data_IF_948909599030
#
_entry.id   IF_948909599030
#
_cell.length_a   1.000
_cell.length_b   1.000
_cell.length_c   1.000
_cell.angle_alpha   90.00
_cell.angle_beta   90.00
_cell.angle_gamma   90.00
#
_symmetry.space_group_name_H-M   'P 1'
#
loop_
_entity.id
_entity.type
_entity.pdbx_description
1 polymer ?
#
# COMPACT_ATOMS: atom_id res chain seq x y z
N UNK A 1 -11.72 17.74 0.41
CA UNK A 1 -13.12 16.10 -0.39
C UNK A 1 -12.83 15.16 0.71
N UNK A 2 -13.26 14.16 1.03
CA UNK A 2 -12.87 12.51 1.23
C UNK A 2 -13.32 12.00 0.37
N UNK A 3 -12.68 10.68 0.31
CA UNK A 3 -13.03 9.58 -0.59
C UNK A 3 -13.71 8.88 0.37
N UNK A 4 -15.27 8.33 0.27
CA UNK A 4 -15.62 7.75 1.15
C UNK A 4 -16.66 6.07 0.59
N UNK A 5 -16.09 6.01 -0.72
CA UNK A 5 -16.78 4.53 -1.27
C UNK A 5 -15.12 4.04 -1.96
N UNK A 6 -15.44 3.10 -2.37
CA UNK A 6 -14.68 1.69 -2.53
C UNK A 6 -14.80 2.40 -4.26
N UNK A 7 -15.57 2.45 -4.76
CA UNK A 7 -16.25 2.70 -6.29
C UNK A 7 -15.35 4.02 -6.42
N UNK A 8 -15.55 5.13 -6.03
CA UNK A 8 -14.87 6.36 -5.99
C UNK A 8 -13.13 6.35 -5.95
N UNK A 9 -13.33 5.70 -5.01
CA UNK A 9 -11.67 5.55 -4.76
C UNK A 9 -10.85 4.62 -6.17
N UNK A 10 -11.31 3.41 -6.39
CA UNK A 10 -11.33 2.91 -7.90
C UNK A 10 -10.81 3.86 -9.23
N UNK A 11 -12.35 4.37 -9.57
CA UNK A 11 -12.52 4.87 -10.51
C UNK A 11 -11.61 6.26 -10.45
N UNK A 12 -11.04 6.83 -9.48
CA UNK A 12 -10.00 8.11 -9.07
C UNK A 12 -8.35 7.40 -9.55
N UNK A 13 -8.09 6.26 -8.88
CA UNK A 13 -7.42 5.50 -9.59
C UNK A 13 -6.93 5.12 -10.56
N UNK A 14 -8.05 4.60 -11.62
CA UNK A 14 -8.52 4.73 -13.06
C UNK A 14 -8.01 5.95 -13.90
N UNK A 15 -8.82 7.01 -13.46
CA UNK A 15 -8.02 8.13 -13.85
C UNK A 15 -6.79 8.73 -13.26
N UNK A 16 -6.10 7.99 -13.17
CA UNK A 16 -4.71 8.39 -13.10
C UNK A 16 -4.16 9.13 -11.87
N UNK A 17 -5.39 9.47 -10.40
CA UNK A 17 -5.15 9.50 -9.38
C UNK A 17 -4.06 8.84 -8.32
N UNK A 18 -3.53 9.61 -7.37
CA UNK A 18 -1.68 9.32 -7.16
C UNK A 18 -2.40 8.67 -5.91
N UNK A 19 -2.08 7.54 -5.13
CA UNK A 19 -1.83 6.76 -4.08
C UNK A 19 -1.00 7.42 -2.89
N UNK A 20 -0.89 7.87 -2.15
CA UNK A 20 0.10 8.08 -0.98
C UNK A 20 0.08 8.02 0.45
N UNK A 21 0.29 7.29 1.22
CA UNK A 21 0.03 6.97 2.46
C UNK A 21 0.77 8.26 3.43
N UNK A 22 -0.01 8.32 4.56
CA UNK A 22 0.30 9.10 5.77
C UNK A 22 0.54 8.39 7.23
N UNK A 23 0.63 9.30 7.93
CA UNK A 23 0.94 8.54 9.32
C UNK A 23 -1.28 8.57 10.02
N UNK A 24 -2.12 9.02 9.19
CA UNK A 24 -3.26 9.36 9.52
C UNK A 24 -4.27 8.83 8.76
N UNK A 25 -3.28 7.99 7.77
CA UNK A 25 -3.79 7.08 6.84
C UNK A 25 -3.54 6.89 5.16
N UNK A 26 -4.44 7.05 4.36
CA UNK A 26 -4.19 7.48 2.99
C UNK A 26 -4.81 8.72 2.54
N UNK A 27 -4.02 9.28 2.13
CA UNK A 27 -4.49 10.30 0.57
C UNK A 27 -4.26 9.90 -0.65
N UNK A 28 -4.97 10.48 -1.48
CA UNK A 28 -5.23 10.68 -2.82
C UNK A 28 -4.32 12.01 -3.52
N UNK A 29 -3.30 12.29 -4.36
CA UNK A 29 -3.17 13.26 -5.34
C UNK A 29 -3.86 13.35 -6.87
N UNK A 30 -4.93 14.30 -6.70
CA UNK A 30 -5.77 14.36 -7.92
C UNK A 30 -4.59 15.11 -9.56
N UNK A 31 -5.72 15.07 -10.75
CA UNK A 31 -4.78 16.20 -11.48
C UNK A 31 -4.84 17.67 -11.14
N UNK A 32 -4.16 18.50 -11.27
CA UNK A 32 -4.43 19.85 -10.40
C UNK A 32 -3.41 20.18 -9.22
N UNK A 33 -3.12 18.78 -9.05
CA UNK A 33 -2.28 19.19 -7.31
C UNK A 33 -3.04 19.16 -6.14
N UNK A 34 -4.27 19.05 -6.26
CA UNK A 34 -5.04 18.93 -5.05
C UNK A 34 -5.15 17.55 -4.40
N UNK A 35 -4.93 17.50 -3.08
CA UNK A 35 -4.57 16.67 -1.93
C UNK A 35 -6.59 16.28 -2.04
N UNK A 36 -6.65 14.70 -1.21
CA UNK A 36 -7.85 14.58 -0.72
C UNK A 36 -7.81 13.35 0.29
N UNK A 37 -8.20 13.16 0.98
CA UNK A 37 -7.96 12.27 2.04
C UNK A 37 -9.23 10.66 1.83
N UNK A 38 -8.75 10.00 1.84
CA UNK A 38 -9.74 8.27 1.59
C UNK A 38 -10.24 8.17 3.50
N UNK A 39 -11.32 7.55 3.10
CA UNK A 39 -11.80 7.09 4.39
C UNK A 39 -11.05 6.40 4.88
N UNK A 40 -11.15 6.14 6.25
CA UNK A 40 -10.43 4.95 7.27
C UNK A 40 -11.07 3.89 6.96
N UNK A 41 -12.30 3.87 6.77
CA UNK A 41 -12.96 2.54 6.41
C UNK A 41 -12.46 1.79 5.01
N UNK A 42 -12.05 2.61 4.23
CA UNK A 42 -11.27 2.14 3.02
C UNK A 42 -9.55 1.85 3.00
N UNK A 43 -9.08 1.86 4.15
CA UNK A 43 -7.82 2.18 4.03
C UNK A 43 -6.87 0.51 3.75
N UNK A 44 -7.94 -0.30 4.01
CA UNK A 44 -7.62 -1.56 3.47
C UNK A 44 -7.54 -1.77 2.16
N UNK A 45 -8.85 -1.29 1.33
CA UNK A 45 -8.41 -1.02 -0.13
C UNK A 45 -7.66 -0.53 -0.70
N UNK A 46 -7.58 0.30 0.44
CA UNK A 46 -6.15 2.11 -0.14
C UNK A 46 -5.27 1.43 -0.52
N UNK A 47 -4.46 0.42 0.89
CA UNK A 47 -3.35 -0.06 0.91
C UNK A 47 -3.18 -1.07 -0.23
N UNK A 48 -4.06 -2.34 -0.72
CA UNK A 48 -4.14 -2.95 -1.69
C UNK A 48 -3.89 -2.56 -3.24
N UNK A 49 -4.60 -1.22 -3.29
CA UNK A 49 -4.83 0.05 -4.44
C UNK A 49 -2.94 0.87 -4.67
N UNK A 50 -2.78 0.83 -3.42
CA UNK A 50 -1.50 1.79 -3.39
C UNK A 50 -0.19 0.42 -3.46
N UNK A 51 -0.37 -0.58 -3.35
CA UNK A 51 0.87 -1.40 -3.63
C UNK A 51 0.31 -1.96 -5.07
N UNK A 52 -0.67 -2.15 -5.89
CA UNK A 52 -0.55 -2.20 -6.81
C UNK A 52 -0.45 -1.13 -7.89
N UNK A 53 -0.38 0.11 -7.50
CA UNK A 53 0.20 1.07 -8.35
C UNK A 53 1.58 1.41 -8.30
N UNK A 54 2.00 0.42 -6.80
CA UNK A 54 3.59 0.71 -6.77
C UNK A 54 3.79 -0.42 -7.19
N UNK A 55 3.58 -1.53 -7.89
CA UNK A 55 4.00 -2.42 -8.12
C UNK A 55 4.10 -2.40 -9.83
N UNK A 56 3.11 -1.81 -10.35
CA UNK A 56 3.43 -1.55 -11.96
C UNK A 56 4.40 -0.54 -11.98
N UNK A 57 4.38 0.48 -11.14
CA UNK A 57 5.58 1.44 -11.20
C UNK A 57 6.77 0.55 -11.04
N UNK A 58 6.76 -0.04 -10.50
CA UNK A 58 8.21 -1.05 -9.89
C UNK A 58 8.57 -2.12 -10.29
N UNK A 59 8.77 -2.23 -11.25
CA UNK A 59 9.75 -2.94 -11.86
C UNK A 59 11.65 -2.86 -11.36
N UNK A 60 11.66 -1.41 -11.16
CA UNK A 60 12.68 -1.13 -10.15
C UNK A 60 12.51 0.06 -8.79
N UNK A 61 11.86 -0.22 -7.49
CA UNK A 61 12.81 0.28 -6.62
C UNK A 61 12.04 -0.63 -5.50
N UNK A 62 12.66 -1.02 -4.51
CA UNK A 62 12.56 -1.22 -3.20
C UNK A 62 11.87 -0.70 -2.50
N UNK A 63 10.81 -1.12 -1.33
CA UNK A 63 10.39 -0.22 -0.07
C UNK A 63 9.10 -0.53 0.15
N UNK A 64 9.12 -1.52 0.60
CA UNK A 64 8.23 -2.23 1.74
C UNK A 64 7.82 -3.94 1.78
N UNK A 65 8.17 -4.52 0.54
CA UNK A 65 8.21 -5.85 0.90
C UNK A 65 9.61 -6.84 0.97
N UNK A 66 10.72 -5.92 1.89
CA UNK A 66 11.98 -6.34 1.90
C UNK A 66 11.95 -6.84 3.72
N UNK A 67 11.33 -5.96 4.23
CA UNK A 67 11.45 -5.98 5.79
C UNK A 67 10.12 -7.16 6.06
N UNK A 68 9.38 -7.53 5.28
CA UNK A 68 8.35 -8.77 5.79
C UNK A 68 8.71 -10.13 5.64
N UNK A 69 9.27 -10.55 3.99
CA UNK A 69 10.13 -11.18 3.78
C UNK A 69 11.21 -11.48 4.47
N UNK A 70 12.10 -10.61 5.01
CA UNK A 70 13.40 -10.59 5.70
C UNK A 70 13.05 -11.24 7.31
N UNK A 71 12.40 -11.15 7.70
CA UNK A 71 11.79 -11.14 8.96
C UNK A 71 11.27 -12.63 9.02
N UNK A 72 10.08 -12.73 7.81
CA UNK A 72 9.57 -14.35 7.57
C UNK A 72 10.86 -14.98 7.49
N UNK A 73 12.06 -15.39 6.92
CA UNK A 73 12.79 -15.81 6.05
C UNK A 73 13.96 -16.18 7.53
N UNK A 74 13.94 -15.20 8.25
CA UNK A 74 14.75 -15.08 9.94
C UNK A 74 14.05 -15.88 11.22
N UNK A 75 12.52 -15.72 10.60
CA UNK A 75 11.68 -16.52 11.46
C UNK A 75 11.55 -18.17 11.53
N UNK A 76 11.66 -18.51 9.89
CA UNK A 76 11.93 -19.94 9.66
C UNK A 76 12.57 -20.73 9.63
N UNK A 77 14.13 -19.80 9.48
CA UNK A 77 15.65 -20.63 10.23
C UNK A 77 15.60 -20.90 11.62
N UNK A 78 15.32 -19.78 12.51
CA UNK A 78 14.99 -19.90 13.74
C UNK A 78 14.11 -20.88 14.04
N UNK A 79 13.23 -21.35 13.24
CA UNK A 79 12.28 -22.46 13.58
C UNK A 79 12.99 -24.28 13.68
N UNK A 80 13.44 -23.89 12.30
CA UNK A 80 14.52 -24.95 11.34
C UNK A 80 15.52 -25.49 12.33
N UNK A 81 16.56 -24.40 13.11
CA UNK A 81 17.48 -24.86 14.22
C UNK A 81 16.84 -25.41 15.39
N UNK A 82 15.89 -24.96 15.54
CA UNK A 82 14.54 -25.71 16.84
C UNK A 82 13.93 -26.90 16.93
N UNK A 83 13.84 -27.51 15.76
CA UNK A 83 13.42 -28.74 15.43
C UNK A 83 14.31 -29.55 14.65
N UNK A 84 15.90 -29.49 14.71
CA UNK A 84 17.05 -30.47 14.84
C UNK A 84 17.46 -30.50 16.38
N UNK A 85 17.00 -29.98 17.23
CA UNK A 85 18.10 -30.16 18.78
C UNK A 85 17.30 -31.41 19.66
#
# INVERSE_FOLDING_TARGET
MVVQSVEELRRRVQEGWRLTRDRKGFKMRGPGGRWERVSRDLEVVAAELYEAQRSERGGRASGCEGLHKEKERQCLEELSKRSNA
#
